data_IF_805802331229
#
_entry.id   IF_805802331229
#
_cell.length_a   1.000
_cell.length_b   1.000
_cell.length_c   1.000
_cell.angle_alpha   90.00
_cell.angle_beta   90.00
_cell.angle_gamma   90.00
#
_symmetry.space_group_name_H-M   'P 1'
#
loop_
_entity.id
_entity.type
_entity.pdbx_description
1 polymer ?
#
# COMPACT_ATOMS: atom_id res chain seq x y z
N UNK A 1 9.55 -4.30 -3.07
CA UNK A 1 10.42 -2.73 -3.83
C UNK A 1 11.85 -2.73 -3.17
N UNK A 2 12.95 -2.74 -3.40
CA UNK A 2 13.88 -2.47 -2.96
C UNK A 2 14.57 -1.27 -4.63
N UNK A 3 15.28 -0.01 -3.30
CA UNK A 3 15.64 0.64 -4.63
C UNK A 3 17.50 0.71 -4.80
N UNK A 4 17.83 1.57 -5.93
CA UNK A 4 19.16 0.83 -6.81
C UNK A 4 20.55 1.32 -5.90
N UNK A 5 19.81 1.02 -4.25
CA UNK A 5 20.77 1.34 -3.38
C UNK A 5 20.72 -0.17 -2.69
N UNK A 6 19.66 -0.76 -2.78
CA UNK A 6 19.71 -2.19 -2.09
C UNK A 6 18.57 -2.02 -0.71
N UNK A 7 18.12 -0.57 -0.43
CA UNK A 7 17.37 -0.09 0.23
C UNK A 7 15.65 -0.65 0.58
N UNK A 8 14.88 -1.68 1.25
CA UNK A 8 13.63 -2.01 1.18
C UNK A 8 12.45 -0.08 0.95
N UNK A 9 11.94 -0.49 0.14
CA UNK A 9 10.91 0.60 0.23
C UNK A 9 9.66 0.10 0.80
N UNK A 10 9.21 1.29 1.87
CA UNK A 10 8.02 1.05 3.62
C UNK A 10 6.83 0.94 2.02
N UNK A 11 6.84 1.63 0.69
CA UNK A 11 5.92 1.63 0.06
C UNK A 11 5.37 0.23 -0.60
N UNK A 12 6.21 -0.86 -0.05
CA UNK A 12 5.98 -2.23 -0.46
C UNK A 12 4.54 -2.99 0.62
N UNK A 13 4.56 -2.24 1.61
CA UNK A 13 3.88 -2.48 2.53
C UNK A 13 3.03 -1.15 3.05
N UNK A 14 1.83 -0.89 2.13
CA UNK A 14 1.25 0.75 2.24
C UNK A 14 0.22 0.25 3.19
N UNK A 15 -0.85 1.16 4.21
CA UNK A 15 -2.05 1.18 4.40
C UNK A 15 -2.74 2.23 3.71
N UNK A 16 -3.87 3.04 4.15
CA UNK A 16 -4.99 3.11 3.40
C UNK A 16 -4.62 4.38 3.37
N UNK A 17 -3.97 5.56 2.36
CA UNK A 17 -3.65 6.67 1.87
C UNK A 17 -4.99 7.88 2.33
N UNK A 18 -5.30 7.87 3.77
CA UNK A 18 -5.93 8.65 4.39
C UNK A 18 -5.43 10.64 4.01
N UNK A 19 -6.41 11.02 4.36
CA UNK A 19 -5.92 12.87 4.30
C UNK A 19 -4.85 12.91 5.99
N UNK A 20 -5.06 12.53 6.77
CA UNK A 20 -4.46 12.55 8.23
C UNK A 20 -2.99 11.33 7.89
N UNK A 21 -3.00 10.62 7.20
CA UNK A 21 -1.84 9.71 7.24
C UNK A 21 -1.36 10.16 6.30
N UNK A 22 -1.44 10.94 4.96
CA UNK A 22 -0.80 11.41 4.14
C UNK A 22 0.08 12.87 4.98
N UNK A 23 -0.48 13.29 5.45
CA UNK A 23 -0.30 14.80 6.22
C UNK A 23 0.79 14.08 7.52
N UNK A 24 0.55 13.06 8.02
CA UNK A 24 1.31 12.44 9.37
C UNK A 24 3.01 11.88 8.38
N UNK A 25 2.89 11.28 7.15
CA UNK A 25 3.95 10.61 6.08
C UNK A 25 4.37 12.26 5.94
N UNK A 26 3.88 13.22 5.17
CA UNK A 26 4.82 14.38 4.70
C UNK A 26 5.67 15.20 5.74
N UNK A 27 4.74 15.15 7.06
CA UNK A 27 5.68 15.93 8.17
C UNK A 27 6.84 14.66 8.83
N UNK A 28 6.64 13.73 7.87
CA UNK A 28 7.98 13.13 8.70
C UNK A 28 7.50 12.33 10.22
N UNK A 29 6.48 12.71 10.69
CA UNK A 29 6.07 12.34 12.00
C UNK A 29 5.54 10.97 11.84
N UNK A 30 5.39 9.84 11.13
CA UNK A 30 5.32 8.49 10.93
C UNK A 30 6.82 7.95 11.96
N UNK A 31 7.68 8.16 11.95
CA UNK A 31 8.96 8.39 12.57
C UNK A 31 9.08 8.43 14.05
N UNK A 32 8.05 9.20 14.44
CA UNK A 32 7.98 9.23 15.96
C UNK A 32 7.12 8.38 16.74
N UNK A 33 6.20 7.88 16.20
CA UNK A 33 5.21 6.56 16.28
C UNK A 33 4.83 6.38 15.65
N UNK A 34 4.43 4.67 15.90
CA UNK A 34 4.29 3.58 14.28
C UNK A 34 2.52 3.63 14.56
N UNK A 35 2.11 3.71 16.16
CA UNK A 35 1.12 3.35 16.73
C UNK A 35 -0.11 4.29 16.36
N UNK A 36 0.37 5.84 16.36
CA UNK A 36 -0.48 7.19 16.35
C UNK A 36 0.06 7.55 14.40
N UNK A 37 0.92 7.69 14.58
CA UNK A 37 1.74 8.71 13.08
C UNK A 37 1.73 7.47 11.89
N UNK A 38 1.80 6.33 11.90
CA UNK A 38 2.56 5.53 11.38
C UNK A 38 1.52 4.64 10.17
N UNK A 39 0.17 5.34 10.21
CA UNK A 39 -0.90 4.78 9.47
C UNK A 39 -0.38 4.62 7.95
N UNK A 40 0.29 5.22 7.34
CA UNK A 40 0.68 5.18 5.73
C UNK A 40 1.10 4.04 5.41
N UNK A 41 1.99 3.36 6.34
CA UNK A 41 3.05 2.59 5.99
C UNK A 41 2.84 1.35 7.12
N UNK A 42 2.41 0.32 6.93
CA UNK A 42 2.12 -0.97 7.65
C UNK A 42 3.76 -1.23 8.46
N UNK A 43 4.21 -1.13 9.55
CA UNK A 43 4.99 -0.54 10.03
C UNK A 43 5.07 -1.67 11.08
N UNK A 44 3.93 -2.06 11.41
CA UNK A 44 4.00 -3.51 12.12
C UNK A 44 4.50 -5.00 11.55
N UNK A 45 4.34 -4.82 10.30
CA UNK A 45 4.81 -5.76 9.38
C UNK A 45 6.14 -6.03 8.74
N UNK A 46 7.04 -7.24 9.50
CA UNK A 46 8.25 -7.29 9.33
C UNK A 46 8.42 -7.23 7.89
N UNK A 47 9.80 -6.78 7.12
CA UNK A 47 9.88 -6.34 5.57
C UNK A 47 10.04 -8.01 5.08
N UNK A 48 10.12 -8.92 5.52
CA UNK A 48 10.09 -10.51 5.38
C UNK A 48 9.44 -11.73 5.26
N UNK A 49 8.29 -10.88 6.32
CA UNK A 49 6.82 -11.27 7.05
C UNK A 49 5.80 -11.36 5.79
N UNK A 50 4.96 -12.36 5.86
CA UNK A 50 3.88 -12.15 5.55
C UNK A 50 2.66 -11.65 6.00
N UNK A 51 1.57 -10.76 5.90
CA UNK A 51 0.79 -10.79 6.77
C UNK A 51 -0.30 -9.77 6.03
N UNK A 52 -1.27 -9.55 6.75
CA UNK A 52 -2.25 -7.73 6.47
C UNK A 52 -1.78 -6.82 5.62
N UNK A 53 -2.07 -6.06 4.92
CA UNK A 53 -1.54 -4.64 4.73
C UNK A 53 -3.18 -4.45 3.81
N UNK A 54 -3.38 -3.03 4.10
CA UNK A 54 -4.20 -2.43 3.28
C UNK A 54 -4.39 -2.01 1.54
N UNK A 55 -3.07 -2.19 1.39
CA UNK A 55 -2.98 -1.69 -0.28
C UNK A 55 -1.20 -2.88 -0.31
N UNK A 56 -1.59 -3.35 -1.49
CA UNK A 56 -0.48 -4.20 -2.78
C UNK A 56 -0.02 -3.20 -2.92
N UNK A 57 1.57 -3.29 -3.67
CA UNK A 57 2.11 -2.79 -4.56
C UNK A 57 2.11 -3.00 -6.26
N UNK A 58 1.49 -2.12 -6.71
CA UNK A 58 0.74 -2.66 -8.23
C UNK A 58 2.07 -3.15 -9.09
N UNK A 59 3.53 -3.58 -8.74
CA UNK A 59 4.71 -3.68 -9.17
C UNK A 59 4.04 -5.38 -9.86
N UNK A 60 3.78 -5.50 -8.29
CA UNK A 60 3.14 -7.64 -8.33
C UNK A 60 2.16 -7.43 -7.40
N UNK A 61 1.05 -8.18 -8.19
CA UNK A 61 0.41 -8.57 -7.39
C UNK A 61 -0.15 -9.99 -7.99
N UNK A 62 -1.09 -10.97 -6.82
CA UNK A 62 -1.30 -12.56 -7.01
C UNK A 62 -2.43 -12.14 -6.49
N UNK A 63 -3.88 -12.31 -7.06
CA UNK A 63 -5.42 -12.42 -6.83
C UNK A 63 -6.02 -13.66 -7.43
N UNK A 64 -6.93 -13.82 -6.67
CA UNK A 64 -7.77 -14.98 -7.35
C UNK A 64 -8.47 -14.38 -9.01
N UNK A 65 -8.16 -15.31 -9.70
CA UNK A 65 -9.13 -15.08 -11.19
C UNK A 65 -10.70 -14.51 -11.09
N UNK A 66 -11.21 -15.58 -10.00
CA UNK A 66 -13.08 -15.02 -9.79
C UNK A 66 -13.16 -13.67 -9.23
N UNK A 67 -12.15 -13.07 -8.65
CA UNK A 67 -12.11 -11.44 -8.05
C UNK A 67 -12.39 -10.73 -8.69
N UNK A 68 -10.67 -11.18 -9.44
CA UNK A 68 -10.79 -10.22 -10.43
C UNK A 68 -11.91 -9.98 -11.42
N UNK A 69 -12.31 -11.33 -12.37
CA UNK A 69 -13.49 -11.20 -13.44
C UNK A 69 -15.04 -10.25 -12.53
N UNK A 70 -15.23 -10.54 -10.93
CA UNK A 70 -16.43 -9.98 -10.38
C UNK A 70 -16.18 -8.72 -10.60
N UNK A 71 -15.03 -8.31 -9.95
CA UNK A 71 -14.67 -6.42 -10.40
C UNK A 71 -14.38 -6.09 -11.64
N UNK A 72 -15.12 -6.87 -12.77
CA UNK A 72 -14.41 -6.19 -14.46
C UNK A 72 -13.25 -5.86 -14.45
N UNK A 73 -12.11 -6.14 -13.70
CA UNK A 73 -10.68 -5.86 -13.75
C UNK A 73 -10.45 -4.57 -13.08
N UNK A 74 -9.62 -3.43 -13.59
CA UNK A 74 -9.29 -2.13 -12.79
C UNK A 74 -10.11 -1.29 -13.43
N UNK A 75 -10.47 -0.47 -12.58
CA UNK A 75 -11.54 0.58 -13.09
C UNK A 75 -10.03 1.74 -14.07
N UNK A 76 -10.81 1.97 -15.07
CA UNK A 76 -10.16 2.83 -16.10
C UNK A 76 -9.78 3.99 -15.96
N UNK A 77 -10.89 4.81 -14.86
CA UNK A 77 -10.57 6.27 -14.69
C UNK A 77 -9.12 6.34 -14.08
N UNK A 78 -8.67 5.47 -13.21
CA UNK A 78 -6.74 4.93 -12.45
C UNK A 78 -5.98 4.68 -13.71
N UNK A 79 -5.70 6.00 -14.68
CA UNK A 79 -4.61 5.59 -15.67
C UNK A 79 -3.10 6.16 -15.13
N UNK A 80 -2.73 5.09 -14.36
CA UNK A 80 -1.19 5.20 -13.23
C UNK A 80 -1.36 6.40 -12.15
N UNK A 81 -1.26 5.87 -10.80
CA UNK A 81 -1.23 6.01 -9.58
C UNK A 81 -2.43 6.17 -8.78
N UNK A 82 -3.01 5.42 -8.74
CA UNK A 82 -4.45 4.72 -8.12
C UNK A 82 -5.04 3.24 -8.02
N UNK A 83 -4.54 2.65 -9.35
CA UNK A 83 -5.53 1.66 -9.74
C UNK A 83 -4.74 0.16 -8.83
N UNK A 84 -3.67 0.53 -7.97
CA UNK A 84 -3.04 -0.64 -6.77
C UNK A 84 -4.14 -0.24 -5.45
N UNK A 85 -4.63 0.99 -5.24
CA UNK A 85 -4.91 1.49 -4.23
C UNK A 85 -6.46 1.03 -4.02
N UNK A 86 -7.25 1.20 -5.29
CA UNK A 86 -8.65 1.23 -5.81
C UNK A 86 -9.01 -0.63 -5.59
N UNK A 87 -8.12 -1.19 -6.34
CA UNK A 87 -8.77 -2.80 -5.99
C UNK A 87 -8.19 -3.49 -5.22
N UNK A 88 -6.68 -3.09 -4.23
CA UNK A 88 -7.08 -3.25 -3.17
C UNK A 88 -8.38 -3.14 -1.74
N UNK A 89 -8.74 -1.75 -2.15
CA UNK A 89 -9.99 -1.35 -1.31
C UNK A 89 -11.16 -2.01 -1.86
N UNK A 90 -11.79 -2.59 -2.82
CA UNK A 90 -12.88 -3.36 -3.62
C UNK A 90 -12.64 -4.63 -3.58
N UNK A 91 -11.30 -5.40 -2.30
CA UNK A 91 -11.41 -6.60 -2.79
C UNK A 91 -11.71 -7.35 -1.33
#
# INVERSE_FOLDING_TARGET
MIDGTGQFLLESKRGLPTIKAAVFKSLGLFRLSASFFGQYYNLSLPKNQNGKTDVLAGAFMFMRKRLYDQLEGFDENFFMYGEDIDISIEV
#
